data_IF_510914260095
#
_entry.id   IF_510914260095
#
_cell.length_a   1.000
_cell.length_b   1.000
_cell.length_c   1.000
_cell.angle_alpha   90.00
_cell.angle_beta   90.00
_cell.angle_gamma   90.00
#
_symmetry.space_group_name_H-M   'P 1'
#
loop_
_entity.id
_entity.type
_entity.pdbx_description
1 polymer ?
#
# COMPACT_ATOMS: atom_id res chain seq x y z
N UNK A 1 27.76 -13.48 24.90
CA UNK A 1 28.69 -12.67 24.11
C UNK A 1 28.50 -12.04 22.88
N UNK A 2 29.06 -11.52 22.19
CA UNK A 2 28.66 -10.74 21.17
C UNK A 2 27.84 -11.08 19.93
N UNK A 3 28.52 -12.29 19.73
CA UNK A 3 27.52 -13.15 18.53
C UNK A 3 26.04 -13.42 19.00
N UNK A 4 25.76 -13.51 20.36
CA UNK A 4 24.41 -13.72 21.11
C UNK A 4 24.02 -12.74 20.79
N UNK A 5 24.09 -11.32 20.77
CA UNK A 5 23.81 -10.33 21.03
C UNK A 5 23.30 -9.83 19.66
N UNK A 6 24.12 -10.42 18.07
CA UNK A 6 23.29 -10.36 17.32
C UNK A 6 22.76 -11.26 17.25
N UNK A 7 22.35 -12.41 17.19
CA UNK A 7 21.35 -13.28 17.05
C UNK A 7 20.40 -12.76 17.80
N UNK A 8 20.32 -11.88 18.56
CA UNK A 8 19.00 -11.28 19.23
C UNK A 8 18.38 -10.50 18.35
N UNK A 9 19.36 -9.67 17.99
CA UNK A 9 18.97 -8.45 17.10
C UNK A 9 18.47 -9.02 15.27
N UNK A 10 19.53 -9.78 15.19
CA UNK A 10 18.86 -10.68 13.91
C UNK A 10 17.42 -10.98 14.12
N UNK A 11 17.14 -12.05 15.08
CA UNK A 11 15.36 -12.25 15.55
C UNK A 11 14.69 -11.24 15.37
N UNK A 12 15.23 -10.24 16.21
CA UNK A 12 14.39 -8.77 16.08
C UNK A 12 13.93 -7.62 14.79
N UNK A 13 14.72 -8.02 14.12
CA UNK A 13 14.46 -8.01 12.22
C UNK A 13 14.13 -8.12 12.05
N UNK A 14 13.80 -9.80 11.75
CA UNK A 14 12.95 -10.92 11.21
C UNK A 14 11.73 -10.63 11.82
N UNK A 15 11.28 -10.37 13.19
CA UNK A 15 9.99 -10.24 13.64
C UNK A 15 9.69 -8.69 12.98
N UNK A 16 10.37 -7.79 12.94
CA UNK A 16 9.73 -6.56 12.27
C UNK A 16 9.19 -6.65 11.00
N UNK A 17 10.73 -7.59 10.17
CA UNK A 17 10.17 -7.48 8.72
C UNK A 17 8.65 -8.28 8.56
N UNK A 18 8.20 -9.32 9.83
CA UNK A 18 6.93 -9.86 9.30
C UNK A 18 5.74 -9.29 9.91
N UNK A 19 6.25 -8.35 10.78
CA UNK A 19 5.20 -6.98 11.04
C UNK A 19 4.73 -6.04 9.76
N UNK A 20 5.95 -5.76 8.62
CA UNK A 20 5.74 -4.91 7.73
C UNK A 20 5.16 -5.48 7.04
N UNK A 21 4.99 -7.03 6.42
CA UNK A 21 4.74 -7.81 5.59
C UNK A 21 2.82 -7.99 5.95
N UNK A 22 2.61 -8.21 7.26
CA UNK A 22 1.22 -8.04 7.64
C UNK A 22 0.55 -6.45 7.59
N UNK A 23 1.35 -5.62 7.57
CA UNK A 23 1.13 -4.11 7.65
C UNK A 23 0.74 -4.02 5.65
N UNK A 24 1.14 -4.42 4.94
CA UNK A 24 1.08 -4.17 3.78
C UNK A 24 -0.23 -5.18 3.07
N UNK A 25 -0.14 -6.37 3.86
CA UNK A 25 -1.55 -6.92 2.90
C UNK A 25 -3.01 -5.85 3.31
N UNK A 26 -3.32 -5.51 4.14
CA UNK A 26 -5.14 -4.92 4.06
C UNK A 26 -4.78 -3.34 3.10
N UNK A 27 -3.25 -3.14 2.76
CA UNK A 27 -3.06 -1.42 2.05
C UNK A 27 -3.18 -2.53 0.87
N UNK A 28 -2.62 -2.87 0.17
CA UNK A 28 -2.58 -3.61 -0.81
C UNK A 28 -4.44 -4.28 -1.14
N UNK A 29 -4.57 -4.82 -0.33
CA UNK A 29 -6.40 -5.29 -0.61
C UNK A 29 -7.13 -3.92 -0.64
N UNK A 30 -7.10 -3.24 0.31
CA UNK A 30 -8.01 -1.97 0.19
C UNK A 30 -7.41 -1.04 -1.18
N UNK A 31 -6.42 -0.96 -2.04
CA UNK A 31 -6.21 -0.69 -2.70
C UNK A 31 -6.91 -0.83 -4.27
N UNK A 32 -7.14 -2.78 -3.70
CA UNK A 32 -7.45 -3.10 -5.28
C UNK A 32 -9.17 -3.02 -4.84
N UNK A 33 -9.54 -3.01 -3.88
CA UNK A 33 -11.10 -2.70 -3.36
C UNK A 33 -11.60 -0.96 -4.23
N UNK A 34 -10.58 -0.46 -3.72
CA UNK A 34 -10.82 1.05 -4.49
C UNK A 34 -10.58 1.24 -6.18
N UNK A 35 -9.95 0.43 -6.73
CA UNK A 35 -9.71 0.33 -7.83
C UNK A 35 -10.79 -0.10 -9.03
N UNK A 36 -11.54 -1.38 -7.96
CA UNK A 36 -12.72 -2.07 -8.48
C UNK A 36 -13.73 -1.19 -8.42
N UNK A 37 -14.08 -0.58 -6.97
CA UNK A 37 -15.36 0.43 -7.05
C UNK A 37 -15.07 1.58 -8.21
N UNK A 38 -13.87 2.59 -8.39
CA UNK A 38 -13.20 3.52 -9.23
C UNK A 38 -13.92 2.52 -10.61
N UNK A 39 -13.26 1.89 -10.82
CA UNK A 39 -14.09 1.18 -12.42
C UNK A 39 -15.31 1.16 -12.44
N UNK A 40 -16.13 0.69 -11.16
CA UNK A 40 -18.02 0.69 -11.62
C UNK A 40 -18.34 2.12 -11.66
N UNK A 41 -17.92 2.78 -11.07
CA UNK A 41 -18.08 4.01 -11.46
C UNK A 41 -18.24 4.42 -12.37
N UNK A 42 -16.61 4.50 -13.27
CA UNK A 42 -16.47 4.89 -14.63
C UNK A 42 -17.61 4.15 -15.30
N UNK A 43 -17.48 2.73 -15.26
CA UNK A 43 -18.48 2.02 -16.34
C UNK A 43 -19.82 2.93 -15.93
N UNK A 44 -20.61 3.11 -15.09
CA UNK A 44 -21.88 3.58 -14.57
C UNK A 44 -21.84 4.97 -15.19
N UNK A 45 -20.72 6.32 -15.15
CA UNK A 45 -20.69 6.88 -15.87
C UNK A 45 -20.44 7.06 -17.54
N UNK A 46 -20.07 6.10 -17.96
CA UNK A 46 -20.60 5.57 -19.50
C UNK A 46 -21.86 5.09 -19.63
N UNK A 47 -22.53 4.34 -18.84
CA UNK A 47 -23.70 4.29 -19.31
C UNK A 47 -24.80 5.18 -19.51
N UNK A 48 -24.48 6.40 -18.48
CA UNK A 48 -25.09 7.32 -18.12
C UNK A 48 -25.10 8.75 -19.08
N UNK A 49 -23.64 8.52 -20.07
CA UNK A 49 -23.26 9.61 -21.09
C UNK A 49 -23.44 8.60 -22.26
N UNK A 50 -24.03 7.32 -22.61
CA UNK A 50 -23.84 6.43 -23.63
C UNK A 50 -25.36 6.79 -24.09
N UNK A 51 -26.49 7.45 -23.74
CA UNK A 51 -27.44 8.00 -24.49
C UNK A 51 -27.73 8.54 -25.56
N UNK A 52 -28.78 8.34 -26.56
CA UNK A 52 -28.96 8.96 -27.72
C UNK A 52 -30.51 9.20 -27.99
N UNK A 53 -30.64 10.04 -28.52
CA UNK A 53 -32.17 10.72 -28.74
C UNK A 53 -32.77 11.94 -28.03
N UNK A 54 -33.94 11.78 -28.03
CA UNK A 54 -34.60 13.51 -26.86
C UNK A 54 -35.43 12.45 -25.32
N UNK A 55 -34.83 13.27 -24.40
CA UNK A 55 -35.41 12.96 -23.73
C UNK A 55 -36.44 13.86 -22.63
N UNK A 56 -37.68 13.54 -21.69
CA UNK A 56 -38.33 14.19 -21.26
C UNK A 56 -37.17 15.28 -20.19
N UNK A 57 -37.73 16.33 -19.77
CA UNK A 57 -37.09 17.05 -18.53
C UNK A 57 -37.15 16.67 -17.59
N UNK A 58 -37.65 15.52 -16.54
CA UNK A 58 -37.88 15.14 -15.89
C UNK A 58 -36.34 13.54 -15.49
N UNK A 59 -36.53 13.16 -17.16
CA UNK A 59 -35.47 12.14 -16.74
C UNK A 59 -33.98 13.10 -16.99
N UNK A 60 -33.73 14.21 -17.40
CA UNK A 60 -32.43 14.53 -17.70
C UNK A 60 -32.36 14.85 -16.31
N UNK A 61 -33.48 15.60 -15.87
CA UNK A 61 -33.03 16.33 -14.36
C UNK A 61 -32.40 14.74 -13.25
N UNK A 62 -33.07 13.86 -13.42
CA UNK A 62 -32.56 12.56 -12.53
C UNK A 62 -30.87 11.93 -12.74
N UNK A 63 -31.07 12.15 -14.34
CA UNK A 63 -29.71 11.60 -14.94
C UNK A 63 -28.49 12.40 -14.32
N UNK A 64 -28.90 13.84 -14.16
CA UNK A 64 -27.65 14.91 -13.59
C UNK A 64 -27.60 15.00 -12.34
N UNK A 65 -28.81 14.23 -11.39
CA UNK A 65 -28.46 13.95 -9.89
C UNK A 65 -27.66 12.79 -9.96
N UNK A 66 -27.52 11.62 -10.43
CA UNK A 66 -27.11 10.57 -10.83
C UNK A 66 -25.90 10.85 -11.06
N UNK A 67 -25.59 11.56 -12.31
CA UNK A 67 -23.93 12.03 -12.28
C UNK A 67 -23.01 12.62 -11.33
N UNK A 68 -24.01 13.91 -10.53
CA UNK A 68 -23.72 14.36 -9.48
C UNK A 68 -23.22 13.24 -8.15
N UNK A 69 -23.74 12.70 -7.66
CA UNK A 69 -24.01 11.58 -6.83
C UNK A 69 -22.45 11.21 -7.24
N UNK A 70 -22.37 9.59 -8.43
CA UNK A 70 -20.90 9.50 -9.25
C UNK A 70 -19.82 10.25 -9.26
N UNK A 71 -20.10 11.60 -9.16
CA UNK A 71 -18.91 12.61 -9.41
C UNK A 71 -18.48 12.63 -7.84
N UNK A 72 -18.93 12.32 -6.94
CA UNK A 72 -18.64 12.32 -5.61
C UNK A 72 -18.28 11.43 -5.20
N UNK A 73 -18.57 10.32 -5.34
CA UNK A 73 -17.97 9.27 -5.63
C UNK A 73 -16.69 8.96 -5.97
N UNK A 74 -16.37 9.51 -7.05
CA UNK A 74 -15.13 9.44 -8.07
C UNK A 74 -13.98 10.54 -6.58
N UNK A 75 -14.63 11.58 -6.50
CA UNK A 75 -13.75 12.51 -5.68
C UNK A 75 -13.46 11.70 -4.23
N UNK A 76 -14.08 11.07 -3.26
CA UNK A 76 -13.80 10.28 -2.28
C UNK A 76 -12.95 9.23 -2.82
N UNK A 77 -13.30 8.69 -3.69
CA UNK A 77 -12.31 7.25 -4.15
C UNK A 77 -10.83 7.57 -4.68
N UNK A 78 -10.43 9.37 -5.39
CA UNK A 78 -9.42 9.64 -5.54
C UNK A 78 -8.71 9.75 -4.35
N UNK A 79 -9.35 10.58 -2.97
CA UNK A 79 -8.94 10.84 -1.98
C UNK A 79 -8.09 9.85 -1.30
N UNK A 80 -9.27 8.33 -1.24
CA UNK A 80 -8.89 7.35 -0.28
C UNK A 80 -7.45 6.71 -0.81
N UNK A 81 -7.28 6.50 -2.71
CA UNK A 81 -6.39 6.28 -2.87
C UNK A 81 -4.77 7.44 -3.01
N UNK A 82 -4.61 8.31 -2.63
CA UNK A 82 -4.16 9.15 -2.29
C UNK A 82 -3.81 8.84 -0.92
N UNK A 83 -4.30 8.71 0.02
CA UNK A 83 -3.80 7.83 1.39
C UNK A 83 -3.36 6.94 1.36
N UNK A 84 -3.84 6.12 0.50
CA UNK A 84 -3.47 4.46 0.22
C UNK A 84 -1.84 4.68 0.03
N UNK A 85 -2.22 5.46 -1.33
CA UNK A 85 -0.43 5.36 -2.05
C UNK A 85 0.37 6.23 -0.54
N UNK A 86 0.00 6.92 -0.09
CA UNK A 86 0.98 7.72 1.06
C UNK A 86 1.53 6.53 2.17
N UNK A 87 0.51 6.16 2.74
CA UNK A 87 0.77 4.96 3.73
C UNK A 87 1.65 3.88 2.91
N UNK A 88 1.59 3.00 1.43
CA UNK A 88 2.12 2.35 1.11
C UNK A 88 3.88 2.92 0.80
N UNK A 89 4.16 4.32 1.03
CA UNK A 89 5.22 4.88 0.74
C UNK A 89 5.90 4.57 1.85
N UNK A 90 5.30 5.06 2.68
CA UNK A 90 5.88 5.09 4.30
C UNK A 90 6.38 3.73 4.68
N UNK A 91 5.58 2.49 4.42
CA UNK A 91 6.15 0.91 4.47
C UNK A 91 7.52 0.38 3.54
N UNK A 92 7.19 1.43 2.20
CA UNK A 92 8.06 0.96 1.85
C UNK A 92 9.88 1.59 2.09
N UNK A 93 9.99 2.89 2.70
CA UNK A 93 10.85 3.76 3.29
C UNK A 93 11.12 2.76 4.35
N UNK A 94 9.91 2.39 5.46
CA UNK A 94 10.58 1.57 6.81
C UNK A 94 11.37 0.22 6.79
N UNK A 95 10.81 -0.27 5.05
CA UNK A 95 11.16 -1.76 4.77
C UNK A 95 12.75 -1.66 3.81
N UNK A 96 12.98 -0.50 3.99
CA UNK A 96 14.59 0.20 2.87
C UNK A 96 15.31 0.11 4.37
N UNK A 97 15.02 1.17 5.28
CA UNK A 97 15.60 1.16 6.51
C UNK A 97 16.11 -0.09 7.13
N UNK A 98 15.21 -0.86 7.33
CA UNK A 98 15.60 -2.26 7.74
C UNK A 98 16.00 -2.74 7.15
N UNK A 99 15.91 -3.15 6.00
CA UNK A 99 17.26 -3.54 5.40
C UNK A 99 18.54 -3.02 5.38
N UNK A 100 18.65 -1.96 5.35
CA UNK A 100 19.87 -1.26 5.67
C UNK A 100 20.24 -1.78 6.94
N UNK A 101 19.26 -1.54 8.08
CA UNK A 101 19.63 -1.99 9.34
C UNK A 101 20.38 -3.71 9.24
N UNK A 102 19.83 -4.46 8.64
CA UNK A 102 19.95 -5.87 7.86
C UNK A 102 21.26 -6.33 8.19
N UNK A 103 21.85 -5.59 6.84
CA UNK A 103 23.02 -5.56 6.12
C UNK A 103 23.55 -5.13 6.61
N UNK A 104 23.62 -4.05 7.47
CA UNK A 104 24.89 -3.54 8.46
C UNK A 104 25.24 -4.73 9.52
N UNK A 105 23.96 -4.93 10.25
CA UNK A 105 24.22 -6.36 11.54
C UNK A 105 24.78 -7.56 10.55
N UNK A 106 24.93 -7.82 9.62
CA UNK A 106 25.17 -9.37 8.56
C UNK A 106 27.06 -8.81 8.79
N UNK A 107 27.25 -7.61 8.14
CA UNK A 107 28.71 -7.44 8.13
C UNK A 107 29.45 -7.46 9.83
N UNK A 108 28.47 -6.93 10.87
CA UNK A 108 29.05 -6.64 11.78
C UNK A 108 29.44 -8.53 12.62
N UNK A 109 28.64 -9.17 12.08
CA UNK A 109 28.65 -10.81 11.90
C UNK A 109 29.31 -11.08 11.67
N UNK A 110 29.65 -11.37 10.39
CA UNK A 110 30.76 -11.63 9.21
C UNK A 110 32.61 -10.93 10.19
N UNK A 111 32.88 -10.06 10.37
CA UNK A 111 34.02 -10.18 11.07
C UNK A 111 34.50 -10.34 12.52
N UNK A 112 32.81 -10.44 12.97
CA UNK A 112 33.56 -11.79 14.75
C UNK A 112 33.60 -12.99 14.41
N UNK A 113 33.07 -13.01 13.45
CA UNK A 113 33.00 -14.51 13.03
C UNK A 113 34.50 -15.21 12.72
N UNK A 114 34.94 -13.98 11.53
CA UNK A 114 36.29 -14.06 10.71
C UNK A 114 37.47 -13.65 12.09
N UNK A 115 37.48 -12.91 13.37
CA UNK A 115 38.24 -12.87 14.25
C UNK A 115 37.96 -13.79 15.04
N UNK A 116 36.85 -14.53 15.39
CA UNK A 116 37.33 -15.86 16.25
C UNK A 116 37.70 -16.89 15.38
N UNK A 117 37.60 -17.09 14.17
CA UNK A 117 38.15 -18.33 13.17
C UNK A 117 39.80 -17.91 13.17
N UNK A 118 40.28 -16.79 13.13
CA UNK A 118 41.43 -16.60 12.97
C UNK A 118 42.26 -16.83 14.67
N UNK A 119 41.68 -16.56 15.78
CA UNK A 119 41.77 -16.70 16.95
C UNK A 119 42.10 -18.05 17.62
N UNK A 120 41.31 -18.96 16.86
CA UNK A 120 41.63 -20.69 17.25
C UNK A 120 42.39 -21.65 16.09
#
# INVERSE_FOLDING_TARGET
TLLEIIARREKQLRGNLTVLDQQQQPIITEQQICQTRALAVSTRLKELMGWQGTLSCHLLLDKKQQMAGLFTQAQSFLTQRQQLENQYQQLVSRRSELQKNFNALMKKKEKITMVLSDAY
#
